data_IF_940487940332
#
_entry.id   IF_940487940332
#
_cell.length_a   1.000
_cell.length_b   1.000
_cell.length_c   1.000
_cell.angle_alpha   90.00
_cell.angle_beta   90.00
_cell.angle_gamma   90.00
#
_symmetry.space_group_name_H-M   'P 1'
#
loop_
_entity.id
_entity.type
_entity.pdbx_description
1 polymer ?
#
# COMPACT_ATOMS: atom_id res chain seq x y z
N UNK A 1 -2.45 -17.26 1.52
CA UNK A 1 -3.90 -17.77 1.83
C UNK A 1 -4.15 -18.22 1.80
N UNK A 2 -5.25 -19.38 2.77
CA UNK A 2 -4.99 -21.09 2.69
C UNK A 2 -6.16 -21.53 1.47
N UNK A 3 -6.42 -20.74 1.08
CA UNK A 3 -7.55 -21.10 -0.46
C UNK A 3 -6.85 -21.87 -1.09
N UNK A 4 -7.64 -22.81 -1.94
CA UNK A 4 -6.87 -24.01 -2.81
C UNK A 4 -6.40 -23.05 -4.01
N UNK A 5 -5.32 -23.60 -4.59
CA UNK A 5 -5.22 -22.85 -5.81
C UNK A 5 -5.89 -22.27 -7.04
N UNK A 6 -6.82 -23.56 -7.41
CA UNK A 6 -7.57 -23.20 -8.19
C UNK A 6 -8.57 -21.89 -8.22
N UNK A 7 -9.13 -21.64 -6.93
CA UNK A 7 -9.91 -20.90 -6.23
C UNK A 7 -9.53 -19.91 -5.93
N UNK A 8 -8.14 -19.77 -6.50
CA UNK A 8 -7.57 -18.02 -5.56
C UNK A 8 -7.93 -16.69 -6.35
N UNK A 9 -8.41 -16.96 -7.86
CA UNK A 9 -9.37 -15.88 -8.69
C UNK A 9 -10.26 -15.42 -8.15
N UNK A 10 -11.09 -16.10 -7.29
CA UNK A 10 -12.26 -15.41 -6.25
C UNK A 10 -11.76 -14.83 -5.42
N UNK A 11 -10.55 -14.92 -4.85
CA UNK A 11 -10.52 -14.33 -3.43
C UNK A 11 -10.17 -12.85 -3.84
N UNK A 12 -10.40 -12.29 -2.56
CA UNK A 12 -9.94 -10.35 -2.66
C UNK A 12 -9.04 -10.43 -1.65
N UNK A 13 -8.31 -9.11 -1.38
CA UNK A 13 -7.28 -8.34 -0.22
C UNK A 13 -8.24 -8.67 1.36
N UNK A 14 -9.64 -8.77 1.21
CA UNK A 14 -10.54 -8.20 2.38
C UNK A 14 -10.71 -10.18 2.86
N UNK A 15 -10.93 -11.18 1.73
CA UNK A 15 -10.58 -12.64 2.57
C UNK A 15 -9.48 -12.45 2.88
N UNK A 16 -7.98 -12.52 2.33
CA UNK A 16 -6.83 -12.62 3.38
C UNK A 16 -6.51 -11.94 4.47
N UNK A 17 -7.25 -10.93 4.60
CA UNK A 17 -7.13 -9.95 6.03
C UNK A 17 -8.22 -10.79 7.05
N UNK A 18 -8.96 -11.26 6.56
CA UNK A 18 -9.83 -11.84 7.72
C UNK A 18 -9.16 -13.44 7.86
N UNK A 19 -8.58 -13.93 6.58
CA UNK A 19 -7.99 -14.95 7.01
C UNK A 19 -7.16 -15.05 7.89
N UNK A 20 -6.20 -13.76 8.17
CA UNK A 20 -4.87 -13.22 9.11
C UNK A 20 -5.92 -13.16 10.67
N UNK A 21 -6.64 -12.03 10.84
CA UNK A 21 -7.65 -12.07 11.65
C UNK A 21 -7.85 -13.08 12.25
N UNK A 22 -8.55 -14.50 11.60
CA UNK A 22 -8.68 -15.26 12.49
C UNK A 22 -7.81 -16.54 12.43
N UNK A 23 -6.29 -16.00 12.25
CA UNK A 23 -5.31 -16.47 12.79
C UNK A 23 -4.88 -17.87 12.17
N UNK A 24 -5.80 -17.72 10.66
CA UNK A 24 -5.42 -18.86 9.91
C UNK A 24 -4.22 -18.43 8.99
N UNK A 25 -3.51 -17.35 8.64
CA UNK A 25 -2.37 -17.17 7.90
C UNK A 25 -1.29 -16.49 8.92
N UNK A 26 0.02 -17.09 8.81
CA UNK A 26 1.11 -15.81 9.90
C UNK A 26 1.55 -14.74 8.95
N UNK A 27 1.05 -14.49 7.63
CA UNK A 27 1.41 -13.10 7.18
C UNK A 27 0.52 -12.70 6.15
N UNK A 28 0.64 -11.31 5.81
CA UNK A 28 -0.37 -10.61 4.64
C UNK A 28 0.51 -10.03 3.68
N UNK A 29 0.43 -9.49 2.84
CA UNK A 29 0.68 -8.02 2.03
C UNK A 29 -0.38 -7.16 2.05
N UNK A 30 -0.12 -6.33 2.92
CA UNK A 30 -1.03 -4.77 3.01
C UNK A 30 0.02 -3.91 3.49
N UNK A 31 -1.11 -2.66 3.38
CA UNK A 31 -0.38 -0.89 4.11
C UNK A 31 -0.81 -1.29 5.42
N UNK A 32 -0.75 -0.36 5.59
CA UNK A 32 -1.08 0.31 7.89
C UNK A 32 -2.41 0.41 7.22
N UNK A 33 -3.42 0.86 6.55
CA UNK A 33 -5.07 0.86 6.78
C UNK A 33 -5.42 -0.70 6.79
N UNK A 34 -4.54 -1.61 6.50
CA UNK A 34 -5.00 -2.75 7.11
C UNK A 34 -5.22 -3.48 8.50
N UNK A 35 -4.66 -2.76 8.76
CA UNK A 35 -5.09 -2.66 10.48
C UNK A 35 -6.69 -2.86 11.09
N UNK A 36 -7.12 -1.33 10.58
CA UNK A 36 -8.61 -1.54 10.49
C UNK A 36 -9.15 -3.03 9.48
N UNK A 37 -8.76 -3.72 8.67
CA UNK A 37 -8.98 -4.80 8.45
C UNK A 37 -9.24 -5.74 9.41
N UNK A 38 -8.13 -5.71 10.00
CA UNK A 38 -7.61 -6.78 11.00
C UNK A 38 -8.83 -6.48 11.84
N UNK A 39 -8.39 -5.75 12.59
CA UNK A 39 -9.43 -5.45 14.36
C UNK A 39 -10.49 -5.05 14.06
N UNK A 40 -11.35 -4.96 13.32
CA UNK A 40 -12.30 -4.73 12.80
C UNK A 40 -13.08 -5.79 12.02
N UNK A 41 -12.33 -7.24 11.76
CA UNK A 41 -12.89 -8.67 11.42
C UNK A 41 -13.64 -9.47 12.59
N UNK A 42 -14.85 -10.09 12.44
CA UNK A 42 -15.85 -10.40 13.14
C UNK A 42 -14.76 -11.53 13.94
N UNK A 43 -14.57 -11.66 15.29
CA UNK A 43 -14.22 -13.06 16.00
C UNK A 43 -12.59 -12.53 15.75
N UNK A 44 -11.77 -11.48 15.65
CA UNK A 44 -10.61 -11.63 15.15
C UNK A 44 -9.49 -11.86 16.73
N UNK A 45 -8.46 -12.65 16.31
CA UNK A 45 -7.57 -13.56 17.61
C UNK A 45 -6.38 -13.24 17.40
N UNK A 46 -6.39 -12.10 16.92
CA UNK A 46 -4.80 -11.79 16.65
C UNK A 46 -4.39 -10.24 17.60
N UNK A 47 -3.67 -10.23 18.22
CA UNK A 47 -3.77 -9.14 19.14
C UNK A 47 -2.92 -7.60 18.73
N UNK A 48 -3.37 -6.66 18.97
CA UNK A 48 -2.83 -5.46 18.32
C UNK A 48 -0.90 -5.64 18.29
N UNK A 49 -0.40 -5.64 19.62
CA UNK A 49 0.80 -5.67 19.77
C UNK A 49 1.23 -6.78 19.02
N UNK A 50 0.77 -7.96 18.47
CA UNK A 50 1.88 -8.84 17.77
C UNK A 50 1.76 -8.63 16.15
N UNK A 51 0.61 -7.25 15.38
CA UNK A 51 0.46 -6.81 14.45
C UNK A 51 2.02 -6.41 14.06
N UNK A 52 2.75 -6.55 13.36
CA UNK A 52 3.35 -5.80 12.30
C UNK A 52 4.20 -6.02 10.99
N UNK A 53 4.99 -5.01 10.73
CA UNK A 53 5.52 -5.13 9.25
C UNK A 53 6.76 -6.18 9.59
N UNK A 54 6.54 -6.61 7.79
CA UNK A 54 8.07 -7.37 7.57
C UNK A 54 8.50 -6.61 6.20
N UNK A 55 9.91 -5.94 6.54
CA UNK A 55 10.68 -5.73 4.74
C UNK A 55 10.31 -6.99 3.63
N UNK A 56 10.27 -6.50 2.84
CA UNK A 56 10.00 -7.60 1.58
C UNK A 56 11.96 -7.82 1.48
N UNK A 57 11.72 -9.12 1.68
CA UNK A 57 13.00 -9.89 1.46
C UNK A 57 12.71 -10.74 -0.48
N UNK A 58 13.69 -9.72 -0.66
CA UNK A 58 13.92 -10.37 -2.23
C UNK A 58 15.02 -11.42 -2.24
N UNK A 59 15.81 -11.74 -1.63
CA UNK A 59 17.02 -12.45 -1.82
C UNK A 59 18.09 -11.70 -2.45
N UNK A 60 18.08 -9.97 -2.26
CA UNK A 60 19.21 -9.47 -3.00
C UNK A 60 20.27 -9.33 -1.84
N UNK A 61 21.36 -8.87 -2.06
CA UNK A 61 22.63 -8.00 -1.02
C UNK A 61 22.35 -7.03 -0.42
N UNK A 62 21.73 -6.12 -0.85
CA UNK A 62 21.21 -4.49 -0.61
C UNK A 62 19.49 -4.82 0.57
N UNK A 63 18.95 -5.97 0.51
CA UNK A 63 17.96 -6.28 1.65
C UNK A 63 18.52 -5.82 2.65
N UNK A 64 19.22 -6.25 3.16
CA UNK A 64 19.53 -5.51 4.61
C UNK A 64 20.08 -4.04 4.96
N UNK A 65 19.69 -3.48 3.73
CA UNK A 65 19.98 -2.21 4.28
C UNK A 65 18.64 -1.50 4.03
N UNK A 66 17.87 -2.47 3.25
CA UNK A 66 15.96 -1.96 2.65
C UNK A 66 15.39 -1.62 4.43
N UNK A 67 14.59 -0.93 4.07
CA UNK A 67 13.49 -0.54 4.93
C UNK A 67 11.86 -0.73 4.15
N UNK A 68 11.06 -0.47 5.22
CA UNK A 68 9.83 -1.08 4.73
C UNK A 68 9.45 -0.05 3.02
N UNK A 69 8.41 -0.85 2.27
CA UNK A 69 7.83 0.02 1.14
C UNK A 69 7.16 1.20 1.66
N UNK A 70 7.61 2.69 1.79
CA UNK A 70 7.25 3.63 2.19
C UNK A 70 7.19 4.78 1.01
N UNK A 71 5.81 5.26 0.53
CA UNK A 71 5.57 6.34 -0.21
C UNK A 71 4.54 7.34 -0.37
N UNK A 72 4.13 8.13 -0.94
CA UNK A 72 3.07 9.53 -1.10
C UNK A 72 2.27 8.66 -2.23
N UNK A 73 1.15 7.64 -1.94
CA UNK A 73 0.34 7.96 -3.21
C UNK A 73 -0.68 8.77 -3.94
N UNK A 74 -1.37 9.15 -2.53
CA UNK A 74 -2.24 9.93 -2.72
C UNK A 74 -1.84 11.50 -2.32
N UNK A 75 -2.32 12.52 -3.03
CA UNK A 75 -2.46 13.51 -3.43
C UNK A 75 -2.90 14.47 -3.76
N UNK A 76 -3.45 15.83 -3.21
CA UNK A 76 -4.39 16.21 -3.79
C UNK A 76 -3.60 17.32 -4.95
N UNK A 77 -4.92 17.77 -5.92
CA UNK A 77 -4.61 18.48 -6.80
C UNK A 77 -5.58 19.52 -7.17
N UNK A 78 -5.31 20.83 -7.58
CA UNK A 78 -6.20 21.65 -7.98
C UNK A 78 -6.32 21.84 -9.79
N UNK A 79 -7.84 21.68 -10.10
CA UNK A 79 -8.29 21.63 -11.36
C UNK A 79 -7.73 22.78 -11.79
N UNK A 80 -7.28 22.84 -12.77
CA UNK A 80 -6.94 23.98 -13.67
C UNK A 80 -7.89 24.69 -14.28
N UNK A 81 -8.64 23.46 -14.79
CA UNK A 81 -9.94 23.85 -15.71
C UNK A 81 -11.40 24.86 -14.88
N UNK A 82 -11.38 24.45 -14.00
CA UNK A 82 -12.42 25.04 -12.61
C UNK A 82 -11.94 26.84 -12.64
N UNK A 83 -13.11 27.47 -12.14
CA UNK A 83 -13.27 28.95 -12.08
C UNK A 83 -12.45 29.14 -11.00
N UNK A 84 -12.04 30.26 -10.99
CA UNK A 84 -10.96 31.28 -9.73
C UNK A 84 -11.42 30.97 -8.33
N UNK A 85 -13.04 30.67 -8.29
CA UNK A 85 -13.41 31.03 -7.10
C UNK A 85 -13.38 29.45 -6.57
N UNK A 86 -13.49 28.35 -7.22
CA UNK A 86 -13.80 27.21 -6.95
C UNK A 86 -12.66 26.59 -6.82
N UNK A 87 -11.49 27.28 -7.46
CA UNK A 87 -9.98 27.14 -6.91
C UNK A 87 -9.74 27.74 -5.80
N UNK A 88 -9.73 28.49 -5.38
CA UNK A 88 -9.45 29.13 -4.54
C UNK A 88 -10.32 28.25 -2.61
N UNK A 89 -11.54 27.77 -3.24
CA UNK A 89 -12.16 27.22 -2.62
C UNK A 89 -11.59 25.64 -2.24
N UNK A 90 -10.88 25.16 -2.87
CA UNK A 90 -10.29 23.93 -2.97
C UNK A 90 -9.13 23.86 -2.23
N UNK A 91 -8.11 25.15 -2.38
CA UNK A 91 -7.52 25.53 -1.47
C UNK A 91 -7.61 25.81 -0.18
N UNK A 92 -8.29 26.56 0.01
CA UNK A 92 -9.06 26.76 1.84
C UNK A 92 -9.10 25.82 2.10
N UNK A 93 -10.17 24.90 1.73
CA UNK A 93 -10.52 23.23 2.28
C UNK A 93 -9.27 22.20 2.59
N UNK A 94 -8.28 22.53 1.40
CA UNK A 94 -7.05 21.87 2.55
C UNK A 94 -5.96 22.03 3.16
N UNK A 95 -5.89 23.45 3.07
CA UNK A 95 -5.42 24.34 3.99
C UNK A 95 -6.15 24.55 5.37
N UNK A 96 -7.77 24.47 5.87
CA UNK A 96 -8.91 24.15 6.42
C UNK A 96 -7.82 22.49 7.09
N UNK A 97 -8.01 21.77 6.30
CA UNK A 97 -7.99 20.09 6.56
C UNK A 97 -6.33 19.86 7.17
N UNK A 98 -5.43 20.06 6.56
CA UNK A 98 -4.07 20.08 7.49
C UNK A 98 -3.84 21.08 8.33
N UNK A 99 -4.40 22.17 8.09
CA UNK A 99 -4.00 23.35 9.87
C UNK A 99 -4.89 23.27 10.43
N UNK A 100 -6.30 22.91 10.89
CA UNK A 100 -7.01 23.15 11.74
C UNK A 100 -7.62 21.80 12.46
N UNK A 101 -7.69 22.05 14.03
CA UNK A 101 -7.44 21.21 15.06
C UNK A 101 -8.60 20.09 14.78
N UNK A 102 -9.64 20.42 14.05
CA UNK A 102 -10.96 19.50 13.55
C UNK A 102 -10.28 18.81 11.88
N UNK A 103 -9.91 19.91 11.49
CA UNK A 103 -9.16 18.36 9.78
C UNK A 103 -8.28 17.89 10.39
N UNK A 104 -7.30 18.23 11.25
CA UNK A 104 -6.10 17.51 11.53
C UNK A 104 -7.00 16.00 12.16
N UNK A 105 -7.50 16.17 13.34
CA UNK A 105 -8.46 15.40 14.03
C UNK A 105 -8.72 13.84 12.72
N UNK A 106 -9.10 14.68 11.98
CA UNK A 106 -10.23 13.79 10.46
C UNK A 106 -8.68 13.00 10.23
N UNK A 107 -7.99 13.43 9.99
CA UNK A 107 -6.99 13.01 9.02
C UNK A 107 -5.74 11.87 9.68
N UNK A 108 -5.63 12.44 10.85
CA UNK A 108 -5.14 11.22 12.37
C UNK A 108 -5.52 10.45 12.80
N UNK A 109 -6.76 10.20 13.11
CA UNK A 109 -7.81 9.59 14.23
C UNK A 109 -9.10 8.99 13.68
N UNK A 110 -9.97 9.90 12.61
CA UNK A 110 -10.80 9.08 11.90
C UNK A 110 -10.48 7.99 10.56
N UNK A 111 -9.33 8.91 9.86
CA UNK A 111 -9.16 8.66 8.64
C UNK A 111 -7.58 7.23 8.69
N UNK A 112 -6.89 7.64 9.63
CA UNK A 112 -5.80 6.45 10.02
C UNK A 112 -4.59 7.21 9.06
N UNK A 113 -4.57 8.48 8.70
CA UNK A 113 -3.38 8.95 7.87
C UNK A 113 -2.15 9.46 8.43
N UNK A 114 -1.12 9.14 7.92
CA UNK A 114 0.17 9.18 8.73
C UNK A 114 0.39 10.88 7.71
N UNK A 115 -0.09 11.78 8.68
CA UNK A 115 0.32 13.53 7.73
C UNK A 115 1.95 13.77 7.32
N UNK A 116 2.16 13.56 6.19
CA UNK A 116 3.20 14.20 6.37
C UNK A 116 3.67 15.96 5.63
N UNK A 117 2.71 16.67 6.47
CA UNK A 117 2.68 18.27 6.41
C UNK A 117 3.24 18.47 8.07
N UNK A 118 3.70 19.59 7.95
CA UNK A 118 4.62 20.37 9.15
C UNK A 118 3.94 21.18 10.09
N UNK A 119 2.62 21.40 9.74
CA UNK A 119 1.37 21.55 10.43
C UNK A 119 0.99 20.00 11.62
N UNK A 120 1.29 19.03 11.41
CA UNK A 120 1.06 17.94 12.52
C UNK A 120 2.44 18.36 13.32
N UNK A 121 2.04 17.93 14.89
CA UNK A 121 3.03 17.71 15.82
C UNK A 121 3.15 16.21 15.98
N UNK A 122 4.43 15.81 16.82
CA UNK A 122 4.66 14.12 16.82
C UNK A 122 3.60 13.69 17.51
N UNK A 123 2.57 14.08 18.76
CA UNK A 123 2.14 13.81 19.50
C UNK A 123 0.46 13.56 17.99
N UNK A 124 0.38 14.31 17.28
CA UNK A 124 -0.71 14.41 16.36
C UNK A 124 -0.57 13.17 14.98
N UNK A 125 0.16 12.44 15.43
CA UNK A 125 0.57 11.38 14.94
C UNK A 125 -0.74 9.92 15.01
N UNK A 126 -0.81 8.89 14.09
CA UNK A 126 -1.51 7.69 14.69
C UNK A 126 -1.74 7.19 15.27
N UNK A 127 -2.37 6.32 16.80
CA UNK A 127 -1.42 5.51 17.66
C UNK A 127 -1.84 3.74 17.21
N UNK A 128 -2.38 3.60 15.85
CA UNK A 128 -2.65 2.35 14.86
C UNK A 128 -1.15 2.05 15.51
N UNK A 129 -1.10 0.41 15.64
CA UNK A 129 0.09 0.06 15.98
C UNK A 129 0.62 -0.33 14.18
N UNK A 130 0.32 -0.36 13.35
CA UNK A 130 0.64 -0.24 11.94
C UNK A 130 1.54 0.75 11.41
N UNK A 131 0.40 1.90 12.04
CA UNK A 131 1.49 3.63 11.49
C UNK A 131 2.34 3.68 12.17
N UNK A 132 2.36 3.12 13.80
CA UNK A 132 3.71 3.35 14.35
C UNK A 132 4.73 2.83 14.12
N UNK A 133 4.42 2.11 13.41
CA UNK A 133 6.09 0.45 12.32
C UNK A 133 6.10 1.54 11.37
N UNK A 134 5.32 2.59 10.29
CA UNK A 134 5.66 2.90 9.58
C UNK A 134 6.70 4.60 9.77
N UNK A 135 6.00 5.24 11.20
CA UNK A 135 6.59 6.36 11.63
C UNK A 135 7.94 5.77 11.93
N UNK A 136 8.32 4.88 12.89
CA UNK A 136 9.16 4.55 12.76
C UNK A 136 10.50 4.17 11.96
N UNK A 137 9.77 3.25 10.98
CA UNK A 137 10.56 3.07 9.95
C UNK A 137 11.42 4.20 9.18
N UNK A 138 10.38 5.49 8.82
CA UNK A 138 10.56 6.78 8.61
C UNK A 138 11.41 7.46 9.07
N UNK A 139 11.49 7.25 10.43
CA UNK A 139 12.77 7.98 11.53
C UNK A 139 14.16 7.07 11.78
N UNK A 140 14.17 5.78 10.73
CA UNK A 140 15.40 4.99 10.65
C UNK A 140 16.26 5.32 9.43
N UNK A 141 17.20 6.15 10.02
CA UNK A 141 18.22 6.37 9.33
C UNK A 141 19.21 5.50 8.03
N UNK A 142 18.88 4.50 9.16
CA UNK A 142 20.17 3.05 8.78
C UNK A 142 19.66 2.49 7.76
N UNK A 143 18.32 2.56 7.65
CA UNK A 143 17.23 2.15 6.52
C UNK A 143 16.76 2.99 5.34
N UNK A 144 16.81 2.32 4.31
CA UNK A 144 16.45 3.18 2.90
C UNK A 144 15.37 2.47 2.68
N UNK A 145 14.05 3.52 2.66
CA UNK A 145 12.80 3.12 2.33
C UNK A 145 12.39 2.15 0.63
N UNK A 146 12.06 1.42 0.13
CA UNK A 146 11.67 0.73 -0.99
C UNK A 146 10.52 1.66 -1.70
N UNK A 147 10.82 2.52 -2.74
CA UNK A 147 10.26 3.64 -3.33
C UNK A 147 8.87 2.51 -3.97
N UNK A 148 7.16 3.45 -3.74
CA UNK A 148 6.57 3.30 -4.49
C UNK A 148 6.84 3.52 -6.00
N UNK A 149 6.64 2.37 -7.33
CA UNK A 149 7.62 3.41 -8.19
C UNK A 149 6.23 2.98 -9.71
N UNK A 150 5.32 3.29 -8.92
CA UNK A 150 3.85 3.21 -9.80
C UNK A 150 3.70 3.56 -11.12
N UNK A 151 4.17 5.01 -11.56
CA UNK A 151 4.35 5.88 -12.46
C UNK A 151 5.34 5.35 -13.35
N UNK A 152 6.36 4.51 -13.19
CA UNK A 152 7.08 3.83 -13.95
C UNK A 152 6.34 2.20 -14.82
N UNK A 153 5.51 2.08 -14.34
CA UNK A 153 4.76 0.72 -14.99
C UNK A 153 4.53 1.10 -16.45
N UNK A 154 4.50 0.20 -17.22
CA UNK A 154 4.35 0.76 -18.89
C UNK A 154 2.75 1.19 -18.55
N UNK A 155 1.82 0.46 -19.52
CA UNK A 155 0.52 0.54 -19.59
C UNK A 155 -0.57 -0.13 -18.58
N UNK A 156 -1.98 -0.19 -18.26
CA UNK A 156 -2.95 -1.26 -17.87
C UNK A 156 -2.59 -2.43 -18.22
N UNK A 157 -2.75 -2.30 -19.50
CA UNK A 157 -2.73 -3.73 -20.25
C UNK A 157 -1.37 -4.11 -19.73
N UNK A 158 0.12 -4.10 -19.75
CA UNK A 158 0.66 -4.61 -19.08
C UNK A 158 0.56 -5.81 -17.87
N UNK A 159 -0.33 -4.25 -16.77
CA UNK A 159 -0.31 -4.92 -15.19
C UNK A 159 -1.89 -6.15 -15.58
N UNK A 160 -2.61 -6.15 -16.81
CA UNK A 160 -3.99 -6.81 -16.79
C UNK A 160 -3.16 -8.15 -17.06
N UNK A 161 -2.35 -8.04 -18.13
CA UNK A 161 -0.95 -9.43 -18.97
C UNK A 161 -0.18 -10.04 -17.35
N UNK A 162 0.54 -9.23 -17.14
CA UNK A 162 1.32 -9.83 -15.74
C UNK A 162 0.31 -10.20 -14.64
N UNK A 163 -1.26 -9.98 -14.28
CA UNK A 163 -1.74 -10.10 -13.21
C UNK A 163 -1.93 -11.57 -13.59
N UNK A 164 -2.98 -11.80 -15.06
CA UNK A 164 -3.28 -13.20 -15.34
C UNK A 164 -2.25 -14.19 -15.41
N UNK A 165 -0.76 -13.60 -15.85
CA UNK A 165 0.62 -14.92 -16.10
C UNK A 165 0.72 -15.38 -14.20
N UNK A 166 0.61 -14.47 -13.75
CA UNK A 166 0.57 -14.79 -12.02
C UNK A 166 -0.58 -15.62 -11.42
N UNK A 167 -1.56 -15.39 -11.81
CA UNK A 167 -2.81 -16.30 -11.55
C UNK A 167 -2.32 -17.76 -12.48
N UNK A 168 -1.99 -17.83 -13.46
CA UNK A 168 -1.99 -19.11 -14.15
C UNK A 168 -0.79 -19.78 -13.24
N UNK A 169 0.31 -19.41 -12.91
CA UNK A 169 1.38 -19.89 -12.35
C UNK A 169 0.93 -20.42 -10.80
N UNK A 170 -0.23 -19.03 -10.39
CA UNK A 170 -0.56 -19.52 -8.95
C UNK A 170 -1.46 -20.53 -8.95
N UNK A 171 -2.44 -21.21 -9.86
CA UNK A 171 -3.07 -22.03 -11.04
C UNK A 171 -2.44 -23.72 -10.53
N UNK A 172 -0.51 -23.75 -11.29
CA UNK A 172 -0.19 -24.35 -11.34
C UNK A 172 -0.12 -24.79 -13.02
N UNK A 173 -0.82 -23.61 -13.57
CA UNK A 173 -0.74 -24.03 -15.20
C UNK A 173 0.32 -23.38 -15.77
N UNK A 174 0.86 -22.51 -15.61
CA UNK A 174 2.57 -21.95 -15.71
C UNK A 174 3.49 -22.22 -14.98
N UNK A 175 4.59 -22.44 -15.52
CA UNK A 175 5.99 -22.47 -14.85
C UNK A 175 6.69 -20.89 -14.39
N UNK A 176 7.29 -21.01 -13.50
CA UNK A 176 7.61 -19.55 -13.36
C UNK A 176 8.49 -18.90 -14.61
N UNK A 177 9.70 -19.54 -14.71
CA UNK A 177 10.66 -18.94 -15.72
C UNK A 177 9.56 -18.57 -17.10
N UNK A 178 8.68 -18.99 -17.31
CA UNK A 178 7.18 -18.77 -18.42
C UNK A 178 7.12 -16.84 -17.89
N UNK A 179 6.48 -17.28 -16.64
CA UNK A 179 6.07 -15.87 -15.66
C UNK A 179 7.15 -14.59 -15.96
N UNK A 180 8.31 -15.17 -16.25
CA UNK A 180 10.07 -14.33 -15.53
C UNK A 180 9.60 -13.93 -17.55
N UNK A 181 9.05 -14.86 -18.48
CA UNK A 181 9.88 -14.29 -19.68
C UNK A 181 8.38 -13.32 -20.21
N UNK A 182 7.34 -13.63 -19.50
CA UNK A 182 5.93 -12.90 -20.23
C UNK A 182 6.31 -11.75 -20.00
N UNK A 183 6.58 -11.27 -18.52
CA UNK A 183 7.00 -10.29 -17.72
C UNK A 183 7.83 -9.01 -18.37
N UNK A 184 8.84 -10.10 -19.07
CA UNK A 184 10.21 -9.19 -19.69
C UNK A 184 9.98 -8.78 -21.18
N UNK A 185 9.19 -9.47 -21.58
CA UNK A 185 8.49 -9.17 -23.15
C UNK A 185 7.60 -8.53 -23.13
N UNK A 186 6.68 -8.39 -22.38
CA UNK A 186 5.54 -7.53 -22.23
C UNK A 186 6.05 -6.00 -21.23
N UNK A 187 6.61 -6.12 -20.92
CA UNK A 187 7.29 -4.88 -20.35
C UNK A 187 7.90 -4.27 -21.08
N UNK A 188 8.69 -4.63 -22.05
CA UNK A 188 9.46 -3.95 -23.16
C UNK A 188 8.29 -3.38 -24.27
N UNK A 189 7.26 -4.21 -24.46
CA UNK A 189 6.51 -4.00 -25.47
C UNK A 189 5.78 -2.82 -25.46
N UNK A 190 5.06 -2.60 -24.01
CA UNK A 190 4.29 -2.22 -23.58
C UNK A 190 4.89 -0.80 -23.04
N UNK A 191 5.98 -0.43 -22.89
CA UNK A 191 7.04 0.60 -22.74
C UNK A 191 7.28 1.47 -23.68
N UNK A 192 7.33 0.89 -24.91
CA UNK A 192 7.42 1.07 -26.41
C UNK A 192 6.07 1.98 -26.75
N UNK A 193 5.13 1.18 -26.00
CA UNK A 193 3.87 1.92 -26.43
C UNK A 193 3.28 3.64 -25.90
N UNK A 194 3.82 3.42 -25.06
CA UNK A 194 3.74 4.91 -23.94
C UNK A 194 4.71 5.96 -24.13
N UNK A 195 5.60 5.70 -24.87
CA UNK A 195 6.53 6.92 -25.47
C UNK A 195 6.47 7.42 -26.72
#
# INVERSE_FOLDING_TARGET
SITDPGLISSKTVEDSMAEFALGKTAMVQNGNWGFGQISETDGNTVKAENVKFLPIYTGMDKDKDQGLCIGTENFFCVNEKVNDADKQATIDFVNWLISSDKGKDYMTNTLGFIAPFSTFSEDEQPTDPLAQEVVKSLNDDSKTPVTWNFTTFPSQTFKDNFGASLLDYANGNKEWDKVVSDMVADWATEKEAVE
#
